data_IF_389931584745
#
_entry.id   IF_389931584745
#
_cell.length_a   1.000
_cell.length_b   1.000
_cell.length_c   1.000
_cell.angle_alpha   90.00
_cell.angle_beta   90.00
_cell.angle_gamma   90.00
#
_symmetry.space_group_name_H-M   'P 1'
#
loop_
_entity.id
_entity.type
_entity.pdbx_description
1 polymer ?
#
# COMPACT_ATOMS: atom_id res chain seq x y z
N UNK A 1 -13.68 -15.23 2.51
CA UNK A 1 -13.92 -13.63 2.50
C UNK A 1 -14.74 -13.47 1.63
N UNK A 2 -15.22 -12.18 1.85
CA UNK A 2 -16.75 -11.98 1.07
C UNK A 2 -16.72 -10.51 1.10
N UNK A 3 -16.69 -10.21 -0.38
CA UNK A 3 -16.60 -9.19 -1.02
C UNK A 3 -17.89 -8.45 -1.36
N UNK A 4 -18.07 -7.80 -1.09
CA UNK A 4 -19.81 -7.21 -1.48
C UNK A 4 -19.81 -5.43 -1.90
N UNK A 5 -20.06 -5.21 -2.86
CA UNK A 5 -19.99 -4.18 -3.81
C UNK A 5 -21.68 -3.39 -3.57
N UNK A 6 -21.39 -1.89 -2.83
CA UNK A 6 -22.66 -1.61 -2.03
C UNK A 6 -23.03 -0.22 -3.21
N UNK A 7 -22.34 -0.09 -3.91
CA UNK A 7 -22.18 1.21 -4.67
C UNK A 7 -21.24 1.17 -6.24
N UNK A 8 -21.77 1.61 -7.17
CA UNK A 8 -20.33 2.18 -8.42
C UNK A 8 -21.37 3.57 -8.77
N UNK A 9 -20.31 4.00 -9.35
CA UNK A 9 -20.31 5.51 -10.15
C UNK A 9 -19.38 4.88 -11.17
N UNK A 10 -19.54 5.22 -12.68
CA UNK A 10 -18.52 4.14 -13.10
C UNK A 10 -17.66 3.53 -13.08
N UNK A 11 -16.77 3.04 -13.33
CA UNK A 11 -16.03 1.76 -12.53
C UNK A 11 -15.73 2.14 -11.33
N UNK A 12 -15.29 3.37 -10.58
CA UNK A 12 -15.01 3.40 -9.39
C UNK A 12 -16.58 2.11 -8.26
N UNK A 13 -15.87 2.13 -6.98
CA UNK A 13 -16.80 1.12 -6.63
C UNK A 13 -16.39 1.29 -5.38
N UNK A 14 -17.39 1.32 -4.21
CA UNK A 14 -17.61 1.03 -3.09
C UNK A 14 -18.21 -0.74 -2.83
N UNK A 15 -17.18 -0.86 -1.95
CA UNK A 15 -17.62 -2.05 -1.80
C UNK A 15 -16.59 -2.31 0.26
N UNK A 16 -17.28 -3.11 0.70
CA UNK A 16 -17.25 -3.99 1.51
C UNK A 16 -16.44 -5.41 1.69
N UNK A 17 -15.40 -5.51 2.08
CA UNK A 17 -14.43 -6.63 2.64
C UNK A 17 -14.45 -7.28 3.90
N UNK A 18 -15.27 -8.11 4.35
CA UNK A 18 -15.06 -8.68 5.48
C UNK A 18 -14.07 -9.82 5.83
N UNK A 19 -13.31 -9.65 6.98
CA UNK A 19 -12.39 -10.61 7.10
C UNK A 19 -12.48 -11.10 8.82
N UNK A 20 -11.36 -11.83 8.66
CA UNK A 20 -11.57 -12.16 10.10
C UNK A 20 -10.99 -10.88 11.43
N UNK A 21 -10.43 -9.75 11.23
CA UNK A 21 -10.04 -9.14 11.44
C UNK A 21 -11.28 -8.02 11.51
N UNK A 22 -12.35 -7.67 11.07
CA UNK A 22 -13.16 -6.71 10.83
C UNK A 22 -13.36 -6.22 9.27
N UNK A 23 -14.16 -5.70 8.97
CA UNK A 23 -14.52 -5.35 7.47
C UNK A 23 -13.65 -3.74 7.36
N UNK A 24 -12.97 -3.92 5.85
CA UNK A 24 -12.46 -3.27 5.46
C UNK A 24 -13.78 -2.54 4.32
N UNK A 25 -13.50 -0.86 4.37
CA UNK A 25 -14.38 -0.47 3.60
C UNK A 25 -13.62 0.14 2.50
N UNK A 26 -13.66 -0.33 1.23
CA UNK A 26 -13.18 0.28 0.22
C UNK A 26 -13.82 1.28 -0.85
N UNK A 27 -12.69 2.39 -1.59
CA UNK A 27 -11.91 2.25 -1.50
C UNK A 27 -11.04 2.42 -0.20
N UNK A 28 -9.63 1.72 -0.30
CA UNK A 28 -9.14 2.04 1.27
C UNK A 28 -7.77 2.58 0.67
N UNK A 29 -6.89 3.15 1.58
CA UNK A 29 -5.68 3.28 1.49
C UNK A 29 -4.94 2.87 3.20
N UNK A 30 -4.04 1.60 2.29
CA UNK A 30 -3.59 1.38 3.97
C UNK A 30 -1.70 1.91 3.94
N UNK A 31 -1.99 2.50 5.24
CA UNK A 31 -1.17 2.62 6.15
C UNK A 31 0.78 2.39 6.42
N UNK A 32 1.68 2.76 5.67
CA UNK A 32 2.41 1.46 5.76
C UNK A 32 3.38 1.78 6.53
N UNK A 33 3.45 0.54 7.61
CA UNK A 33 4.27 0.02 8.80
C UNK A 33 5.63 -0.60 8.12
N UNK A 34 6.31 -0.20 8.39
CA UNK A 34 7.65 -1.53 7.44
C UNK A 34 8.15 -2.20 8.46
N UNK A 35 8.34 -1.94 9.77
CA UNK A 35 8.47 -2.93 10.27
C UNK A 35 7.67 -3.44 11.78
N UNK A 36 6.66 -3.47 11.30
CA UNK A 36 5.38 -3.21 12.42
C UNK A 36 5.15 -1.97 13.25
N UNK A 37 5.80 -0.69 12.59
CA UNK A 37 5.66 0.72 13.05
C UNK A 37 5.50 1.57 11.66
N UNK A 38 4.83 2.63 12.20
CA UNK A 38 4.88 4.02 10.82
C UNK A 38 6.19 4.72 11.51
N UNK A 39 6.69 4.60 10.31
CA UNK A 39 8.29 5.71 10.40
C UNK A 39 7.47 7.36 10.68
N UNK A 40 8.25 7.89 11.50
CA UNK A 40 7.57 9.01 12.44
C UNK A 40 6.89 8.93 13.47
N UNK A 41 7.06 8.12 14.73
CA UNK A 41 6.72 7.66 15.42
C UNK A 41 5.30 7.79 15.90
N UNK A 42 4.88 7.33 15.06
CA UNK A 42 3.24 7.00 14.87
C UNK A 42 2.64 6.08 15.71
N UNK A 43 1.95 5.53 16.77
CA UNK A 43 1.57 4.75 17.72
C UNK A 43 0.36 3.77 17.11
N UNK A 44 -0.20 2.84 17.61
CA UNK A 44 -1.50 2.29 16.74
C UNK A 44 -2.79 2.80 17.71
N UNK A 45 -2.62 3.24 18.68
CA UNK A 45 -3.30 4.41 19.39
C UNK A 45 -3.52 5.41 17.88
N UNK A 46 -2.79 6.07 17.96
CA UNK A 46 -2.93 7.09 17.29
C UNK A 46 -3.39 6.86 15.27
N UNK A 47 -3.08 5.64 14.81
CA UNK A 47 -3.65 5.18 13.90
C UNK A 47 -5.13 4.77 14.03
N UNK A 48 -5.44 4.20 15.56
CA UNK A 48 -6.90 3.89 15.32
C UNK A 48 -7.92 5.65 15.44
N UNK A 49 -7.23 6.76 16.19
CA UNK A 49 -7.46 8.25 16.40
C UNK A 49 -7.64 8.65 15.02
N UNK A 50 -6.88 8.28 13.54
CA UNK A 50 -7.19 9.05 12.47
C UNK A 50 -7.52 7.91 11.53
N UNK A 51 -8.31 7.33 12.04
CA UNK A 51 -9.20 6.16 11.50
C UNK A 51 -8.63 5.12 10.04
N UNK A 52 -7.39 4.53 10.45
CA UNK A 52 -6.76 4.06 9.78
C UNK A 52 -7.65 2.82 10.05
N UNK A 53 -7.72 2.06 8.80
CA UNK A 53 -8.34 0.95 8.42
C UNK A 53 -7.64 -0.18 7.93
N UNK A 54 -6.58 -0.05 7.64
CA UNK A 54 -5.74 -1.16 7.38
C UNK A 54 -3.92 -1.10 7.06
N UNK A 55 -3.41 -1.51 7.98
CA UNK A 55 -2.10 -1.50 8.06
C UNK A 55 -1.24 -2.62 7.30
N UNK A 56 -0.16 -1.83 6.56
CA UNK A 56 0.51 -2.46 5.51
C UNK A 56 1.88 -2.96 6.34
N UNK A 57 2.17 -4.47 6.28
CA UNK A 57 3.97 -4.40 7.39
C UNK A 57 4.63 -5.49 6.22
N UNK A 58 5.78 -4.76 5.97
CA UNK A 58 6.96 -5.43 4.59
C UNK A 58 7.27 -6.60 5.48
N UNK A 59 6.87 -8.17 4.37
CA UNK A 59 7.36 -9.33 4.71
C UNK A 59 9.12 -9.80 5.17
N UNK A 60 9.79 -9.11 3.95
CA UNK A 60 11.20 -9.29 4.00
C UNK A 60 12.27 -8.26 4.83
N UNK A 61 11.20 -6.92 5.81
CA UNK A 61 12.21 -6.48 6.57
C UNK A 61 11.77 -6.99 8.22
N UNK A 62 10.39 -7.57 8.27
CA UNK A 62 10.02 -8.37 9.43
C UNK A 62 10.86 -9.49 9.45
N UNK A 63 11.18 -10.13 8.43
CA UNK A 63 11.99 -11.82 9.08
C UNK A 63 13.28 -11.20 8.85
N UNK A 64 14.21 -10.35 7.95
CA UNK A 64 15.39 -10.40 8.79
C UNK A 64 15.92 -9.44 9.71
N UNK A 65 14.83 -8.70 10.28
CA UNK A 65 15.38 -7.96 11.31
C UNK A 65 14.85 -8.10 12.92
N UNK A 66 13.56 -8.83 13.00
CA UNK A 66 12.46 -9.27 13.89
C UNK A 66 12.86 -11.11 14.11
N UNK A 67 12.65 -11.30 13.16
CA UNK A 67 12.46 -12.58 12.67
C UNK A 67 10.69 -13.24 12.57
N UNK A 68 9.96 -13.67 11.63
CA UNK A 68 8.62 -14.04 11.58
C UNK A 68 8.64 -15.41 12.41
N UNK A 69 9.73 -16.15 12.82
CA UNK A 69 9.55 -17.10 13.74
C UNK A 69 9.36 -16.57 15.33
N UNK A 70 9.76 -15.55 15.45
CA UNK A 70 9.73 -14.79 16.75
C UNK A 70 7.81 -14.42 16.79
N UNK A 71 8.06 -13.48 15.66
CA UNK A 71 6.81 -13.31 16.02
C UNK A 71 5.64 -14.18 15.66
N UNK A 72 5.63 -15.14 15.66
CA UNK A 72 4.82 -16.54 15.36
C UNK A 72 4.47 -16.88 17.04
N UNK A 73 5.48 -16.70 17.70
CA UNK A 73 6.34 -17.74 18.90
C UNK A 73 4.92 -16.48 19.97
N UNK A 74 4.88 -14.70 19.73
CA UNK A 74 4.55 -14.01 20.27
C UNK A 74 3.04 -14.15 19.71
N UNK A 75 2.13 -14.60 18.88
CA UNK A 75 1.06 -14.44 18.49
C UNK A 75 0.39 -13.70 17.59
N UNK A 76 1.47 -13.72 16.51
CA UNK A 76 1.75 -12.77 15.27
C UNK A 76 1.50 -11.37 15.38
N UNK A 77 1.61 -10.73 14.56
CA UNK A 77 1.41 -9.61 13.98
C UNK A 77 0.59 -8.47 15.06
N UNK A 78 -0.56 -9.06 14.84
CA UNK A 78 -1.87 -8.28 15.55
C UNK A 78 -1.69 -8.14 17.47
N UNK A 79 -1.22 -9.35 17.88
CA UNK A 79 -0.36 -9.31 19.09
C UNK A 79 0.71 -8.30 19.45
N UNK A 80 1.65 -8.63 18.56
CA UNK A 80 3.05 -8.10 18.57
C UNK A 80 2.79 -6.91 18.56
N UNK A 81 2.12 -5.86 18.04
CA UNK A 81 2.08 -4.44 17.76
C UNK A 81 0.91 -3.55 18.48
N UNK A 82 0.26 -4.99 19.16
CA UNK A 82 -1.24 -4.42 19.65
C UNK A 82 -1.98 -3.59 18.95
N UNK A 83 -2.41 -4.49 17.67
CA UNK A 83 -3.36 -3.76 16.10
C UNK A 83 -4.25 -4.81 16.21
N UNK A 84 -5.66 -4.42 16.18
CA UNK A 84 -6.99 -5.68 16.01
C UNK A 84 -7.82 -5.27 14.71
N UNK A 85 -7.21 -4.16 13.92
CA UNK A 85 -7.56 -4.21 12.42
C UNK A 85 -6.86 -4.90 11.82
N UNK A 86 -7.46 -5.22 9.97
CA UNK A 86 -6.75 -5.59 8.97
C UNK A 86 -5.73 -5.42 9.28
N UNK A 87 -4.17 -6.66 8.76
CA UNK A 87 -2.72 -6.28 8.08
C UNK A 87 -2.68 -6.94 6.62
N UNK A 88 -2.12 -6.27 5.88
CA UNK A 88 -1.50 -6.79 4.53
C UNK A 88 -0.13 -7.20 4.66
N UNK A 89 0.29 -8.29 4.14
CA UNK A 89 1.80 -8.39 4.39
C UNK A 89 2.35 -8.17 2.39
N UNK A 90 3.21 -7.68 2.30
CA UNK A 90 3.85 -7.72 1.39
C UNK A 90 4.19 -8.92 0.44
N UNK A 91 4.50 -9.22 -0.22
CA UNK A 91 5.54 -10.57 -0.73
C UNK A 91 6.83 -10.87 -0.35
N UNK A 92 7.27 -9.81 0.43
CA UNK A 92 8.86 -9.44 0.25
C UNK A 92 9.80 -9.54 -1.82
N UNK A 93 9.23 -9.79 -2.52
CA UNK A 93 9.54 -9.75 -3.80
C UNK A 93 10.21 -8.53 -4.31
N UNK A 94 9.38 -7.24 -4.16
CA UNK A 94 9.56 -5.94 -4.30
C UNK A 94 11.17 -5.71 -3.55
N UNK A 95 11.56 -5.77 -2.19
CA UNK A 95 12.50 -5.44 -1.65
C UNK A 95 14.25 -6.45 -1.99
N UNK A 96 13.36 -7.85 -2.23
CA UNK A 96 14.72 -8.74 -2.86
C UNK A 96 14.94 -7.95 -4.12
N UNK A 97 14.39 -7.49 -4.89
CA UNK A 97 14.44 -7.25 -6.03
C UNK A 97 14.97 -5.79 -6.12
N UNK A 98 14.89 -4.58 -4.74
CA UNK A 98 15.38 -3.36 -5.21
C UNK A 98 16.32 -3.27 -4.15
N UNK A 99 16.43 -4.05 -3.16
CA UNK A 99 17.64 -3.65 -2.13
C UNK A 99 18.42 -5.03 -2.44
N UNK A 100 18.48 -5.64 -3.09
CA UNK A 100 19.75 -6.89 -3.11
C UNK A 100 20.66 -6.47 -5.04
N UNK A 101 21.63 -5.72 -4.46
CA UNK A 101 22.50 -5.53 -5.46
C UNK A 101 23.46 -6.36 -6.53
N UNK A 102 23.27 -8.02 -5.68
CA UNK A 102 23.54 -9.22 -6.07
C UNK A 102 22.75 -10.37 -6.29
N UNK A 103 21.38 -10.30 -7.08
CA UNK A 103 20.51 -11.52 -7.13
C UNK A 103 20.87 -12.22 -8.31
N UNK A 104 20.35 -13.64 -8.00
CA UNK A 104 19.93 -14.19 -8.56
C UNK A 104 18.78 -15.14 -9.08
N UNK A 105 18.19 -15.34 -9.38
CA UNK A 105 16.51 -15.07 -9.37
C UNK A 105 16.51 -16.72 -11.03
N UNK A 106 15.88 -17.54 -10.41
CA UNK A 106 15.80 -19.21 -10.25
C UNK A 106 14.21 -19.35 -10.76
N UNK A 107 14.21 -20.35 -11.17
CA UNK A 107 12.82 -21.26 -10.86
C UNK A 107 11.97 -21.44 -9.61
N UNK A 108 13.12 -22.06 -8.99
CA UNK A 108 12.92 -22.31 -7.21
C UNK A 108 12.44 -20.46 -6.92
N UNK A 109 13.30 -20.18 -7.09
CA UNK A 109 13.19 -18.49 -5.80
C UNK A 109 14.10 -17.94 -6.47
N UNK A 110 14.94 -16.77 -5.55
CA UNK A 110 15.81 -15.69 -5.65
C UNK A 110 16.25 -15.77 -4.53
N UNK A 111 17.86 -15.95 -4.67
CA UNK A 111 18.86 -16.35 -3.98
C UNK A 111 19.70 -14.52 -3.47
N UNK A 112 20.04 -13.97 -2.56
CA UNK A 112 20.27 -12.50 -2.42
C UNK A 112 21.15 -12.55 -0.94
N UNK A 113 21.97 -10.85 -0.84
CA UNK A 113 22.52 -10.97 0.34
C UNK A 113 21.57 -10.02 1.33
N UNK A 114 21.22 -10.31 2.31
CA UNK A 114 20.95 -9.68 3.27
C UNK A 114 21.48 -8.41 3.26
N UNK A 115 20.91 -7.29 3.28
CA UNK A 115 21.20 -5.49 3.41
C UNK A 115 21.52 -5.28 4.58
N UNK A 116 21.48 -5.89 5.64
CA UNK A 116 21.71 -5.67 7.01
C UNK A 116 23.27 -6.16 7.42
N UNK A 117 23.26 -7.68 7.20
CA UNK A 117 24.75 -8.48 7.78
C UNK A 117 25.75 -9.30 6.57
N UNK A 118 24.62 -9.31 5.50
CA UNK A 118 25.47 -9.56 4.07
C UNK A 118 24.88 -11.14 3.61
N UNK A 119 24.58 -11.60 4.84
CA UNK A 119 24.47 -13.52 4.78
C UNK A 119 23.45 -13.98 3.70
N UNK A 120 23.51 -14.79 3.32
CA UNK A 120 22.66 -15.61 2.06
C UNK A 120 21.58 -15.55 2.29
N UNK A 121 20.37 -15.19 1.45
CA UNK A 121 19.20 -15.27 2.07
C UNK A 121 18.73 -16.01 0.74
N UNK A 122 17.35 -17.25 0.90
CA UNK A 122 16.69 -17.73 -0.01
C UNK A 122 15.64 -17.50 -0.06
N UNK A 123 14.74 -17.29 -0.74
CA UNK A 123 13.16 -16.62 -0.72
C UNK A 123 12.46 -17.06 -2.02
N UNK A 124 11.55 -17.93 -2.28
CA UNK A 124 10.34 -17.84 -3.09
C UNK A 124 9.30 -18.22 -2.72
N UNK A 125 8.42 -19.05 -3.12
CA UNK A 125 6.75 -18.93 -3.34
C UNK A 125 6.72 -19.41 -1.57
N UNK A 126 7.27 -20.58 -1.37
CA UNK A 126 7.30 -21.18 -0.25
C UNK A 126 7.33 -20.48 0.96
N UNK A 127 8.65 -20.10 1.06
CA UNK A 127 9.07 -19.12 1.99
C UNK A 127 8.65 -18.08 2.31
N UNK A 128 7.85 -17.20 1.38
CA UNK A 128 7.31 -16.14 1.26
C UNK A 128 5.67 -16.28 1.83
N UNK A 129 5.45 -17.19 1.87
CA UNK A 129 3.80 -17.91 2.65
C UNK A 129 4.26 -18.33 3.46
N UNK A 130 5.47 -18.96 3.97
CA UNK A 130 5.49 -19.10 5.51
C UNK A 130 6.03 -18.13 6.43
N UNK A 131 6.42 -17.49 6.20
CA UNK A 131 7.16 -16.21 6.81
C UNK A 131 5.83 -15.11 6.95
N UNK A 132 4.63 -14.98 6.08
CA UNK A 132 3.32 -14.32 5.71
C UNK A 132 2.42 -14.85 7.10
N UNK A 133 2.46 -16.19 7.30
CA UNK A 133 1.64 -17.17 7.85
C UNK A 133 1.90 -17.06 9.51
N UNK A 134 3.89 -17.07 9.64
CA UNK A 134 4.23 -16.83 10.99
C UNK A 134 3.93 -15.39 11.27
N UNK A 135 3.89 -14.48 10.88
CA UNK A 135 3.42 -13.11 10.65
C UNK A 135 2.08 -13.00 11.13
N UNK A 136 1.07 -13.74 10.68
CA UNK A 136 -0.67 -13.98 10.78
C UNK A 136 -1.31 -12.91 10.46
N UNK A 137 -0.97 -12.39 9.23
CA UNK A 137 -1.29 -11.20 8.82
C UNK A 137 -3.26 -11.50 7.66
N UNK A 138 -3.70 -10.47 7.94
CA UNK A 138 -5.57 -11.16 7.09
C UNK A 138 -5.38 -11.00 5.56
N UNK A 139 -3.85 -10.09 5.27
CA UNK A 139 -4.53 -10.37 3.22
C UNK A 139 -2.25 -10.75 3.76
N UNK A 140 -2.53 -11.86 2.27
CA UNK A 140 -0.84 -12.04 2.06
C UNK A 140 -0.84 -11.78 0.33
N UNK A 141 0.42 -11.50 -0.19
CA UNK A 141 0.62 -11.16 -1.41
C UNK A 141 1.14 -12.19 -1.88
N UNK A 142 0.75 -12.81 -3.01
CA UNK A 142 1.99 -13.98 -3.61
C UNK A 142 3.08 -13.35 -4.24
N UNK A 143 4.08 -14.42 -3.80
CA UNK A 143 5.53 -13.99 -4.08
C UNK A 143 5.55 -13.88 -5.89
N UNK A 144 6.46 -12.93 -6.60
CA UNK A 144 6.14 -12.87 -7.51
C UNK A 144 7.67 -11.77 -7.69
N UNK A 145 8.00 -11.90 -9.50
CA UNK A 145 8.89 -11.09 -9.93
C UNK A 145 8.67 -9.91 -10.20
N UNK A 146 8.92 -8.84 -9.72
CA UNK A 146 8.65 -7.60 -9.96
C UNK A 146 10.24 -6.90 -11.07
N UNK A 147 9.83 -7.29 -12.63
CA UNK A 147 10.78 -6.70 -13.78
C UNK A 147 11.62 -5.66 -13.63
N UNK A 148 12.27 -5.00 -14.17
CA UNK A 148 13.37 -3.77 -13.86
C UNK A 148 12.11 -3.18 -14.56
N UNK A 149 12.32 -1.69 -14.57
CA UNK A 149 12.11 -0.65 -16.26
C UNK A 149 13.04 0.38 -16.51
N UNK A 150 13.47 0.17 -17.83
CA UNK A 150 12.09 -0.47 -18.97
C UNK A 150 13.09 -1.70 -18.76
N UNK A 151 12.33 -3.08 -19.52
CA UNK A 151 13.29 -4.49 -19.51
C UNK A 151 12.84 -4.95 -21.03
N UNK A 152 13.55 -5.53 -21.76
CA UNK A 152 13.00 -6.45 -22.89
C UNK A 152 11.75 -7.00 -22.94
N UNK A 153 10.87 -7.10 -23.79
CA UNK A 153 9.97 -7.62 -24.16
C UNK A 153 10.19 -9.22 -23.18
N UNK A 154 11.09 -10.49 -23.98
CA UNK A 154 11.74 -11.57 -24.13
C UNK A 154 11.41 -11.76 -22.54
N UNK A 155 12.63 -11.10 -21.69
CA UNK A 155 12.59 -10.84 -20.38
C UNK A 155 11.20 -10.78 -19.51
N UNK A 156 10.30 -9.71 -20.01
CA UNK A 156 9.15 -9.44 -19.27
C UNK A 156 8.13 -10.74 -19.19
N UNK A 157 7.79 -11.42 -20.69
CA UNK A 157 7.06 -12.53 -20.73
C UNK A 157 8.06 -13.94 -20.14
N UNK A 158 8.98 -13.97 -20.05
CA UNK A 158 9.44 -14.96 -18.78
C UNK A 158 9.27 -14.76 -17.61
N UNK A 159 9.48 -13.50 -17.34
CA UNK A 159 9.16 -12.99 -16.06
C UNK A 159 7.61 -13.49 -15.50
N UNK A 160 6.97 -12.96 -15.95
CA UNK A 160 5.47 -13.06 -15.94
C UNK A 160 4.38 -14.56 -16.22
N UNK A 161 5.55 -15.25 -16.67
CA UNK A 161 5.16 -16.84 -17.25
C UNK A 161 5.81 -17.33 -15.63
N UNK A 162 7.02 -16.77 -15.01
CA UNK A 162 7.37 -17.38 -14.02
C UNK A 162 6.56 -16.96 -12.58
N UNK A 163 6.06 -15.69 -12.64
CA UNK A 163 5.26 -15.08 -11.95
C UNK A 163 3.75 -16.04 -11.44
N UNK A 164 3.10 -16.02 -12.71
CA UNK A 164 2.08 -17.16 -12.87
C UNK A 164 2.52 -18.87 -12.40
N UNK A 165 3.46 -19.34 -12.47
CA UNK A 165 4.07 -20.42 -11.74
C UNK A 165 3.85 -20.08 -10.61
N UNK A 166 4.46 -19.59 -9.55
CA UNK A 166 4.97 -18.95 -8.68
C UNK A 166 3.41 -18.98 -7.75
N UNK A 167 2.66 -18.10 -8.26
CA UNK A 167 1.12 -17.95 -8.17
C UNK A 167 0.29 -19.78 -7.67
N UNK A 168 0.67 -20.27 -8.29
CA UNK A 168 0.35 -21.57 -8.08
C UNK A 168 0.76 -22.40 -6.89
N UNK A 169 2.15 -21.96 -6.70
CA UNK A 169 2.82 -22.65 -5.17
C UNK A 169 2.83 -21.72 -4.07
N UNK A 170 2.19 -20.76 -4.33
CA UNK A 170 1.88 -20.11 -3.26
C UNK A 170 0.57 -20.34 -2.83
N UNK A 171 -0.33 -20.58 -3.86
CA UNK A 171 -1.75 -21.19 -3.52
C UNK A 171 -1.77 -22.42 -2.79
N UNK A 172 -0.81 -23.20 -3.36
CA UNK A 172 -0.24 -24.37 -2.65
C UNK A 172 -0.15 -24.78 -1.38
N UNK A 173 0.95 -23.38 -1.10
CA UNK A 173 1.84 -23.43 0.66
C UNK A 173 0.48 -23.03 1.28
N UNK A 174 -0.63 -21.85 0.84
CA UNK A 174 -0.77 -21.46 1.50
C UNK A 174 -1.73 -22.04 2.32
N UNK A 175 -2.97 -23.15 1.07
CA UNK A 175 -3.70 -24.46 1.49
C UNK A 175 -2.76 -25.05 2.64
N UNK A 176 -1.79 -25.61 2.31
CA UNK A 176 -1.44 -26.48 3.22
C UNK A 176 -0.92 -25.85 4.70
N UNK A 177 -0.33 -24.21 4.72
CA UNK A 177 -0.59 -23.72 6.07
C UNK A 177 -1.73 -23.43 6.46
N UNK A 178 -2.43 -22.86 6.60
CA UNK A 178 -3.56 -22.82 6.69
C UNK A 178 -4.60 -24.30 7.15
N UNK A 179 -3.99 -25.22 6.91
CA UNK A 179 -4.53 -26.70 7.59
C UNK A 179 -3.60 -26.99 8.99
N UNK A 180 -2.68 -26.35 9.00
CA UNK A 180 -1.77 -26.68 10.03
C UNK A 180 -2.37 -26.02 11.65
N UNK A 181 -2.20 -26.95 12.71
CA UNK A 181 -3.07 -26.76 14.05
C UNK A 181 -2.74 -25.38 15.08
N UNK A 182 -1.33 -25.30 14.18
CA UNK A 182 -0.21 -23.95 15.56
C UNK A 182 -0.36 -22.92 14.26
N UNK A 183 -0.77 -22.67 13.05
CA UNK A 183 -0.66 -21.07 12.15
C UNK A 183 -1.58 -20.21 12.93
N UNK A 184 -1.40 -19.38 12.89
CA UNK A 184 -1.48 -17.68 13.67
C UNK A 184 -2.92 -17.73 13.16
N UNK A 185 -3.41 -17.41 11.63
CA UNK A 185 -4.47 -16.81 11.08
C UNK A 185 -4.68 -18.13 10.13
N UNK A 186 -5.91 -18.96 10.28
CA UNK A 186 -6.14 -20.08 9.38
C UNK A 186 -7.17 -19.76 8.28
N UNK A 187 -7.45 -18.39 8.35
CA UNK A 187 -8.47 -17.94 7.36
C UNK A 187 -7.49 -16.37 7.08
N UNK A 188 -6.14 -16.78 6.47
CA UNK A 188 -5.46 -15.74 6.30
C UNK A 188 -6.04 -15.70 4.25
N UNK A 189 -6.13 -14.81 3.79
CA UNK A 189 -5.99 -13.87 2.19
C UNK A 189 -4.96 -14.24 1.47
N UNK A 190 -5.38 -14.83 0.29
CA UNK A 190 -4.72 -14.44 -0.61
C UNK A 190 -4.57 -13.84 -1.70
N UNK A 191 -3.82 -12.68 -2.00
CA UNK A 191 -3.71 -12.08 -3.42
C UNK A 191 -2.74 -12.13 -4.16
N UNK A 192 -3.34 -12.74 -5.95
CA UNK A 192 -2.82 -12.65 -6.83
C UNK A 192 -1.86 -11.05 -7.48
N UNK A 193 -0.41 -11.43 -7.82
CA UNK A 193 -0.19 -10.19 -8.71
C UNK A 193 -0.25 -9.89 -10.12
N UNK A 194 -0.80 -9.30 -10.59
CA UNK A 194 -0.23 -9.00 -12.18
C UNK A 194 0.68 -8.35 -12.54
N UNK A 195 1.27 -8.72 -13.14
CA UNK A 195 2.57 -8.41 -13.74
C UNK A 195 2.40 -8.46 -15.48
N UNK A 196 3.77 -7.41 -15.88
CA UNK A 196 3.83 -7.13 -17.43
C UNK A 196 4.04 -5.88 -17.82
N UNK A 197 4.67 -4.99 -17.13
CA UNK A 197 5.44 -3.84 -16.98
C UNK A 197 4.51 -2.68 -17.61
N UNK A 198 4.64 -1.96 -18.92
CA UNK A 198 4.04 -1.10 -19.79
C UNK A 198 3.98 -2.02 -21.25
N UNK A 199 3.76 -3.23 -21.34
CA UNK A 199 3.24 -4.52 -22.23
C UNK A 199 1.79 -4.38 -22.01
N UNK A 200 0.80 -3.78 -22.88
CA UNK A 200 -0.34 -4.03 -22.55
C UNK A 200 -0.88 -5.18 -22.67
N UNK A 201 -0.41 -5.66 -24.08
CA UNK A 201 -1.08 -7.14 -24.07
C UNK A 201 -0.82 -8.52 -23.34
N UNK A 202 0.88 -8.40 -22.95
CA UNK A 202 1.68 -9.30 -21.88
C UNK A 202 0.53 -8.89 -20.54
N UNK A 203 0.16 -8.20 -20.25
CA UNK A 203 -0.65 -7.24 -18.57
C UNK A 203 -1.90 -8.16 -18.88
N UNK A 204 -2.30 -7.89 -20.04
CA UNK A 204 -3.69 -8.65 -20.78
C UNK A 204 -4.33 -9.75 -20.32
N UNK A 205 -3.40 -10.60 -21.14
CA UNK A 205 -2.97 -12.13 -21.25
C UNK A 205 -2.38 -12.82 -19.95
N UNK A 206 -1.75 -12.13 -18.73
CA UNK A 206 -1.40 -12.34 -17.48
C UNK A 206 -2.97 -12.38 -16.85
N UNK A 207 -3.64 -11.07 -16.57
CA UNK A 207 -4.59 -10.89 -15.84
C UNK A 207 -5.73 -11.88 -16.34
N UNK A 208 -5.77 -11.88 -17.11
CA UNK A 208 -7.11 -13.60 -17.69
C UNK A 208 -6.43 -14.84 -17.17
N UNK A 209 -5.09 -15.19 -16.92
CA UNK A 209 -4.34 -15.83 -16.49
C UNK A 209 -4.94 -16.18 -15.09
N UNK A 210 -4.22 -15.11 -14.56
CA UNK A 210 -4.36 -15.07 -12.89
C UNK A 210 -6.37 -15.44 -12.70
N UNK A 211 -6.97 -14.59 -13.32
CA UNK A 211 -7.95 -14.56 -13.08
C UNK A 211 -8.96 -16.01 -12.77
N UNK A 212 -8.43 -16.84 -13.45
CA UNK A 212 -9.31 -18.45 -13.59
C UNK A 212 -8.25 -18.79 -12.21
N UNK A 213 -7.33 -18.46 -11.34
CA UNK A 213 -6.68 -19.09 -10.38
C UNK A 213 -7.26 -18.78 -9.14
N UNK A 214 -8.49 -17.73 -9.31
CA UNK A 214 -9.80 -17.81 -7.93
C UNK A 214 -8.75 -17.50 -6.76
N UNK A 215 -7.90 -16.39 -6.55
CA UNK A 215 -7.25 -15.93 -5.71
C UNK A 215 -8.71 -15.03 -5.03
N UNK A 216 -8.30 -14.26 -3.55
CA UNK A 216 -8.91 -13.71 -2.64
C UNK A 216 -9.45 -12.33 -3.29
N UNK A 217 -8.27 -11.88 -3.90
CA UNK A 217 -8.24 -10.26 -5.02
C UNK A 217 -6.89 -10.22 -5.38
N UNK A 218 -6.98 -9.16 -6.86
CA UNK A 218 -6.03 -9.33 -7.45
C UNK A 218 -5.24 -7.80 -6.99
N UNK A 219 -3.72 -7.84 -7.19
CA UNK A 219 -2.96 -6.91 -7.53
C UNK A 219 -2.48 -6.14 -8.65
N UNK A 220 -2.42 -5.29 -9.20
CA UNK A 220 -1.72 -4.55 -10.55
C UNK A 220 -0.09 -3.95 -9.55
N UNK A 221 0.75 -4.85 -10.07
CA UNK A 221 2.28 -4.75 -9.23
C UNK A 221 2.82 -4.23 -10.68
N UNK A 222 4.21 -4.04 -10.45
CA UNK A 222 5.21 -3.23 -11.34
C UNK A 222 4.86 -2.23 -12.34
N UNK A 223 3.97 -1.47 -11.69
CA UNK A 223 3.75 0.32 -12.13
C UNK A 223 4.85 1.36 -10.96
N UNK A 224 4.64 2.52 -10.68
CA UNK A 224 5.32 3.13 -10.34
C UNK A 224 6.99 3.08 -10.16
N UNK A 225 7.20 2.48 -10.78
CA UNK A 225 9.00 2.32 -11.45
C UNK A 225 10.01 3.14 -11.99
N UNK A 226 9.16 4.14 -12.85
CA UNK A 226 10.02 4.98 -13.30
C UNK A 226 8.76 5.40 -14.59
N UNK A 227 8.01 4.67 -15.04
CA UNK A 227 7.02 5.02 -16.08
C UNK A 227 6.36 6.32 -15.79
N UNK A 228 5.92 6.99 -16.77
CA UNK A 228 4.97 8.21 -16.61
C UNK A 228 3.64 7.76 -16.29
N UNK A 229 2.82 8.92 -15.71
CA UNK A 229 1.46 9.06 -15.06
C UNK A 229 0.53 8.47 -16.40
N UNK A 230 0.71 8.99 -17.42
CA UNK A 230 -0.44 8.59 -18.67
C UNK A 230 -0.02 7.09 -18.96
N UNK A 231 0.89 6.45 -18.99
CA UNK A 231 1.25 5.37 -18.97
C UNK A 231 0.42 4.25 -18.16
N UNK A 232 1.32 4.53 -16.69
CA UNK A 232 0.22 4.29 -15.88
C UNK A 232 -1.31 3.90 -16.29
N UNK A 233 -1.99 4.96 -16.09
CA UNK A 233 -3.59 5.21 -16.28
C UNK A 233 -3.93 4.44 -17.66
N UNK A 234 -2.80 4.37 -18.27
CA UNK A 234 -3.17 3.39 -19.95
C UNK A 234 -3.04 1.92 -19.57
N UNK A 235 -2.19 1.75 -18.87
CA UNK A 235 -2.28 0.25 -18.35
C UNK A 235 -3.26 -0.08 -17.46
N UNK A 236 -3.44 0.44 -16.38
CA UNK A 236 -4.92 0.37 -15.66
C UNK A 236 -6.38 0.15 -16.57
N UNK A 237 -6.41 1.49 -17.58
CA UNK A 237 -7.82 1.38 -18.23
C UNK A 237 -7.69 -0.22 -19.26
N UNK A 238 -6.43 -0.69 -19.55
CA UNK A 238 -6.17 -1.90 -20.46
C UNK A 238 -6.26 -3.27 -19.05
N UNK A 239 -6.02 -3.19 -18.12
CA UNK A 239 -5.83 -4.48 -17.42
C UNK A 239 -7.22 -4.75 -16.64
N UNK A 240 -7.51 -3.25 -15.53
CA UNK A 240 -8.36 -3.67 -14.55
C UNK A 240 -9.82 -4.50 -14.99
N UNK A 241 -10.44 -4.25 -16.13
CA UNK A 241 -11.55 -4.72 -17.05
C UNK A 241 -11.14 -6.10 -17.05
N UNK A 242 -10.20 -6.55 -16.95
CA UNK A 242 -9.66 -8.61 -17.20
C UNK A 242 -9.49 -9.26 -15.86
N UNK A 243 -9.59 -8.19 -14.68
CA UNK A 243 -9.72 -8.73 -13.35
C UNK A 243 -11.30 -8.77 -12.55
N UNK A 244 -11.21 -9.99 -11.87
CA UNK A 244 -12.78 -10.27 -11.54
C UNK A 244 -13.38 -8.57 -10.73
N UNK A 245 -14.12 -8.64 -11.43
CA UNK A 245 -15.35 -7.39 -10.59
C UNK A 245 -15.86 -7.75 -8.99
N UNK A 246 -16.21 -9.03 -8.96
CA UNK A 246 -16.31 -9.61 -7.23
C UNK A 246 -15.30 -9.78 -6.77
N UNK A 247 -14.06 -9.24 -7.40
CA UNK A 247 -12.83 -9.68 -6.49
C UNK A 247 -12.25 -7.87 -5.71
N UNK A 248 -11.87 -7.95 -4.74
CA UNK A 248 -10.88 -6.59 -4.71
C UNK A 248 -9.76 -5.87 -5.56
N UNK A 249 -9.65 -4.77 -6.34
CA UNK A 249 -8.23 -4.89 -7.20
C UNK A 249 -7.81 -3.87 -6.01
N UNK A 250 -6.47 -4.36 -6.33
CA UNK A 250 -4.98 -3.62 -5.45
C UNK A 250 -4.07 -2.63 -6.38
N UNK A 251 -3.77 -1.05 -6.39
CA UNK A 251 -2.98 -0.90 -7.08
C UNK A 251 -1.60 -0.32 -6.44
N UNK A 252 -0.59 -1.44 -6.26
CA UNK A 252 0.61 -1.52 -5.41
C UNK A 252 1.44 -0.60 -5.51
N UNK A 253 2.28 0.63 -4.60
CA UNK A 253 3.03 1.63 -4.47
C UNK A 253 2.73 2.83 -4.59
N UNK A 254 0.82 3.18 -5.18
CA UNK A 254 0.21 4.29 -5.68
C UNK A 254 -0.27 4.72 -4.49
N UNK A 255 -0.42 5.89 -4.28
CA UNK A 255 1.03 7.33 -4.20
C UNK A 255 0.44 8.21 -3.89
N UNK A 256 0.97 9.25 -4.85
CA UNK A 256 -0.07 10.61 -4.55
C UNK A 256 -1.61 10.64 -4.53
N UNK A 257 -2.41 11.92 -4.21
CA UNK A 257 -3.67 12.07 -3.85
C UNK A 257 -4.16 11.81 -5.68
N UNK A 258 -3.31 12.87 -6.38
CA UNK A 258 -4.22 12.35 -7.78
C UNK A 258 -3.91 11.38 -8.75
N UNK A 259 -3.02 10.07 -8.11
CA UNK A 259 -2.86 9.24 -9.08
C UNK A 259 -3.88 8.12 -7.89
N UNK A 260 -4.16 8.40 -7.22
CA UNK A 260 -5.63 7.37 -5.99
C UNK A 260 -6.95 7.99 -6.86
N UNK A 261 -6.62 9.63 -6.72
CA UNK A 261 -8.46 9.66 -7.36
C UNK A 261 -8.47 9.05 -8.86
N UNK A 262 -7.73 9.45 -9.88
CA UNK A 262 -7.45 8.49 -10.80
C UNK A 262 -7.47 6.67 -11.60
N UNK A 263 -6.91 6.47 -10.42
CA UNK A 263 -7.00 5.15 -10.34
C UNK A 263 -8.15 4.51 -9.68
N UNK A 264 -8.88 5.22 -8.95
CA UNK A 264 -10.31 4.52 -8.31
C UNK A 264 -11.42 4.70 -9.17
N UNK A 265 -11.05 6.54 -10.53
CA UNK A 265 -11.80 5.92 -11.56
C UNK A 265 -11.91 4.81 -12.75
N UNK A 266 -10.72 4.17 -12.62
CA UNK A 266 -10.44 3.04 -13.22
C UNK A 266 -10.66 1.57 -12.06
N UNK A 267 -11.55 1.69 -11.41
CA UNK A 267 -11.96 0.68 -10.21
C UNK A 267 -10.69 -0.12 -9.56
N UNK A 268 -9.99 0.69 -9.27
CA UNK A 268 -9.12 0.29 -8.59
C UNK A 268 -9.58 0.71 -6.63
N UNK A 269 -9.41 -0.61 -5.84
CA UNK A 269 -9.88 -0.48 -4.41
C UNK A 269 -9.08 0.02 -3.25
N UNK A 270 -7.79 -0.93 -3.75
CA UNK A 270 -6.46 -0.66 -2.45
C UNK A 270 -5.53 -0.23 -3.09
N UNK A 271 -4.79 0.48 -1.89
CA UNK A 271 -3.47 1.75 -2.00
C UNK A 271 -2.69 1.30 -0.97
N UNK A 272 -1.37 1.64 -1.17
CA UNK A 272 -0.25 1.81 -0.35
C UNK A 272 0.48 3.07 -0.69
N UNK A 273 1.13 3.87 -0.11
CA UNK A 273 2.49 4.55 -0.52
C UNK A 273 3.01 4.85 1.01
N UNK A 274 4.40 4.76 1.07
CA UNK A 274 5.48 5.33 1.27
C UNK A 274 5.39 6.89 0.94
N UNK A 275 4.95 7.91 0.50
CA UNK A 275 4.85 8.60 0.24
C UNK A 275 4.20 9.66 1.47
N UNK A 276 3.52 9.82 1.85
CA UNK A 276 2.71 10.39 3.36
C UNK A 276 3.42 10.60 4.40
N UNK A 277 4.11 9.44 4.74
CA UNK A 277 5.04 8.84 5.54
C UNK A 277 6.53 9.40 5.33
N UNK A 278 7.00 9.73 4.29
CA UNK A 278 8.20 9.77 3.64
C UNK A 278 8.19 12.02 3.47
N UNK A 279 6.89 12.07 2.97
CA UNK A 279 7.33 13.52 3.30
C UNK A 279 6.86 13.80 4.13
N UNK A 280 6.14 13.58 5.24
CA UNK A 280 5.96 14.39 6.59
C UNK A 280 6.78 14.11 6.95
N UNK A 281 8.14 12.77 6.95
CA UNK A 281 9.37 13.23 7.69
C UNK A 281 10.32 14.14 7.51
N UNK A 282 9.98 14.73 6.12
CA UNK A 282 10.90 15.77 5.93
C UNK A 282 10.03 17.27 5.37
N UNK A 283 9.27 17.87 6.51
CA UNK A 283 8.51 18.49 7.08
C UNK A 283 7.25 18.91 5.57
N UNK A 284 7.39 17.94 4.51
CA UNK A 284 6.07 18.02 3.44
C UNK A 284 4.88 17.57 3.62
N UNK A 285 4.03 18.06 3.66
CA UNK A 285 2.77 18.39 4.27
C UNK A 285 1.38 18.49 2.94
N UNK A 286 0.26 17.69 2.77
CA UNK A 286 -0.53 17.84 2.01
C UNK A 286 -2.07 18.62 2.60
N UNK A 287 -2.12 19.02 1.52
CA UNK A 287 -3.52 19.93 2.18
C UNK A 287 -4.25 19.83 0.90
N UNK A 288 -5.21 20.23 0.71
CA UNK A 288 -6.66 20.69 -0.39
C UNK A 288 -6.44 21.97 -1.09
N UNK A 289 -5.05 22.47 -0.86
CA UNK A 289 -4.67 23.29 -1.54
C UNK A 289 -3.29 23.13 -2.74
N UNK A 290 -2.67 22.08 -2.62
CA UNK A 290 -1.70 21.66 -2.61
C UNK A 290 -0.76 21.19 -1.88
N UNK A 291 0.82 21.03 -1.88
CA UNK A 291 1.65 20.38 -0.93
C UNK A 291 2.65 21.35 -0.48
N UNK A 292 2.84 21.63 0.90
CA UNK A 292 3.70 22.67 1.36
C UNK A 292 4.46 22.11 1.98
N UNK A 293 5.42 22.87 2.19
CA UNK A 293 7.01 22.40 2.99
C UNK A 293 7.29 23.31 4.23
N UNK A 294 7.12 22.48 5.50
CA UNK A 294 7.06 23.70 6.97
C UNK A 294 8.14 24.14 6.98
N UNK A 295 9.42 23.63 6.10
CA UNK A 295 10.65 24.41 6.26
C UNK A 295 10.88 25.80 6.06
N UNK A 296 9.90 26.12 5.18
CA UNK A 296 10.12 27.49 4.18
C UNK A 296 9.85 28.25 5.40
N UNK A 297 10.41 29.95 5.36
CA UNK A 297 10.57 31.03 6.41
C UNK A 297 9.46 31.31 6.28
N UNK A 298 8.72 31.46 5.44
CA UNK A 298 6.76 32.32 5.23
C UNK A 298 6.40 31.77 6.59
N UNK A 299 6.24 30.32 7.22
CA UNK A 299 5.82 29.73 8.42
C UNK A 299 6.21 29.80 9.26
N UNK A 300 7.29 30.94 9.84
CA UNK A 300 8.00 31.13 10.84
C UNK A 300 7.01 31.93 12.16
N UNK A 301 6.29 32.65 11.78
CA UNK A 301 5.32 33.37 12.07
C UNK A 301 3.51 32.90 11.75
N UNK A 302 3.37 32.05 11.48
CA UNK A 302 2.03 31.50 10.98
C UNK A 302 1.68 30.38 12.35
N UNK A 303 0.97 31.06 12.93
CA UNK A 303 0.34 30.76 13.69
C UNK A 303 -1.53 29.82 13.13
N UNK A 304 -1.25 29.73 12.17
CA UNK A 304 -2.64 29.08 11.64
C UNK A 304 -2.24 27.36 11.47
N UNK A 305 -2.90 26.22 11.97
CA UNK A 305 -3.07 25.15 11.89
C UNK A 305 -2.18 24.93 10.67
N UNK A 306 -1.75 23.82 10.24
CA UNK A 306 -1.22 22.96 8.40
C UNK A 306 -2.65 23.21 7.53
N UNK A 307 -3.66 22.88 8.08
CA UNK A 307 -5.00 23.07 6.93
C UNK A 307 -5.93 23.51 7.41
N UNK A 308 -6.87 24.69 7.30
CA UNK A 308 -7.72 25.37 8.15
C UNK A 308 -9.22 24.27 7.85
N UNK A 309 -9.89 24.37 8.96
CA UNK A 309 -10.98 23.27 9.11
C UNK A 309 -10.79 21.50 9.63
N UNK A 310 -9.10 21.37 9.17
CA UNK A 310 -8.39 19.78 9.37
C UNK A 310 -8.77 19.49 10.69
N UNK A 311 -9.41 18.18 11.13
CA UNK A 311 -9.87 17.51 12.13
C UNK A 311 -8.41 16.43 12.61
N UNK A 312 -7.20 16.66 12.16
CA UNK A 312 -6.28 16.07 12.74
C UNK A 312 -5.70 16.23 13.82
N UNK A 313 -4.99 15.21 14.74
CA UNK A 313 -4.44 15.59 15.86
C UNK A 313 -3.35 17.05 16.30
N UNK A 314 -2.84 16.66 14.72
CA UNK A 314 -1.95 18.36 14.69
C UNK A 314 -2.27 19.53 14.52
N UNK A 315 -3.34 18.97 13.37
CA UNK A 315 -3.73 20.85 13.14
C UNK A 315 -4.90 20.96 14.37
N UNK A 316 -5.66 20.57 15.14
CA UNK A 316 -6.16 20.76 16.05
C UNK A 316 -5.46 21.51 17.69
N UNK A 317 -4.28 21.58 17.38
CA UNK A 317 -3.30 22.01 18.53
C UNK A 317 -2.20 22.51 18.44
N UNK A 318 -1.77 22.67 17.28
CA UNK A 318 -0.31 22.77 17.02
C UNK A 318 -0.65 24.20 15.41
N UNK A 319 0.51 25.28 15.65
CA UNK A 319 0.25 26.13 14.25
C UNK A 319 1.71 25.66 13.48
N UNK A 320 1.72 25.85 12.53
CA UNK A 320 2.76 26.08 11.50
C UNK A 320 3.78 26.64 11.99
N UNK A 321 3.73 27.61 12.75
CA UNK A 321 5.14 28.27 13.40
C UNK A 321 6.31 27.13 14.42
N UNK A 322 5.40 26.64 14.76
CA UNK A 322 5.98 25.75 16.17
C UNK A 322 6.47 24.43 15.34
N UNK A 323 5.68 24.07 14.67
CA UNK A 323 6.16 22.97 13.53
C UNK A 323 7.27 23.01 13.28
N UNK A 324 7.40 24.07 12.29
CA UNK A 324 8.52 24.21 11.77
C UNK A 324 9.15 24.82 12.83
N UNK A 325 9.47 25.21 13.99
CA UNK A 325 10.34 25.30 15.10
C UNK A 325 10.73 23.77 15.64
N UNK A 326 10.05 23.25 15.65
CA UNK A 326 10.19 21.38 15.46
C UNK A 326 11.23 20.74 14.90
N UNK A 327 10.76 21.24 13.60
CA UNK A 327 11.51 20.25 12.50
C UNK A 327 12.74 20.71 12.25
N UNK A 328 12.95 22.43 12.42
CA UNK A 328 14.37 23.02 12.42
C UNK A 328 15.27 22.60 13.53
N UNK A 329 14.77 21.99 14.79
CA UNK A 329 15.52 22.11 15.84
C UNK A 329 15.98 20.76 16.22
N UNK A 330 14.89 19.84 14.59
CA UNK A 330 15.36 18.05 14.90
C UNK A 330 14.24 18.17 15.93
N UNK A 331 14.01 18.02 16.55
CA UNK A 331 12.65 17.46 17.31
C UNK A 331 11.94 16.39 16.64
N UNK A 332 11.79 15.07 17.39
CA UNK A 332 10.61 13.87 16.87
C UNK A 332 9.48 14.26 16.74
N UNK A 333 8.84 15.08 17.66
CA UNK A 333 7.48 15.51 17.85
C UNK A 333 7.23 16.16 16.16
N UNK A 334 7.53 16.99 15.74
CA UNK A 334 8.00 18.04 14.53
C UNK A 334 7.21 17.09 12.95
N UNK A 335 8.39 15.69 13.34
CA UNK A 335 8.20 14.95 12.48
C UNK A 335 6.77 14.25 12.40
N UNK A 336 6.53 13.71 13.56
CA UNK A 336 5.27 12.74 13.87
C UNK A 336 4.21 13.53 14.14
N UNK A 337 4.22 15.15 13.55
CA UNK A 337 2.59 15.83 13.76
C UNK A 337 2.95 15.74 12.14
N UNK A 338 3.86 16.26 11.41
CA UNK A 338 3.70 16.06 10.06
C UNK A 338 2.66 14.58 9.26
N UNK A 339 3.38 13.56 9.98
CA UNK A 339 3.29 12.44 9.54
C UNK A 339 1.74 12.07 9.87
N UNK A 340 1.60 12.53 11.00
CA UNK A 340 -0.15 12.27 11.35
C UNK A 340 -0.80 13.23 10.95
N UNK A 341 -0.44 14.09 10.61
CA UNK A 341 -1.32 15.48 9.28
C UNK A 341 -1.67 14.84 7.85
N UNK A 342 -0.68 14.10 7.41
CA UNK A 342 -0.59 13.36 5.97
C UNK A 342 -1.25 12.19 5.88
N UNK A 343 -1.19 11.22 6.94
CA UNK A 343 -1.98 10.29 7.46
C UNK A 343 -3.13 10.51 7.80
N UNK A 344 -3.89 11.06 8.15
CA UNK A 344 -4.95 11.77 8.29
C UNK A 344 -5.60 12.17 7.29
N UNK A 345 -4.80 13.27 6.51
CA UNK A 345 -5.16 13.06 5.14
C UNK A 345 -5.75 12.45 3.90
N UNK A 346 -5.02 11.42 4.25
CA UNK A 346 -4.94 10.34 2.95
C UNK A 346 -6.21 9.99 3.56
N UNK A 347 -6.56 9.43 4.67
CA UNK A 347 -7.73 8.22 5.05
C UNK A 347 -8.69 9.11 5.43
N UNK A 348 -8.69 10.89 5.22
CA UNK A 348 -10.39 11.51 5.12
C UNK A 348 -10.78 11.55 3.45
N UNK A 349 -9.52 11.41 2.80
CA UNK A 349 -9.57 11.34 1.39
C UNK A 349 -10.03 10.48 0.52
N UNK A 350 -9.85 9.07 1.19
CA UNK A 350 -10.31 7.60 1.00
C UNK A 350 -11.98 7.69 1.69
N UNK A 351 -12.86 8.51 2.50
CA UNK A 351 -13.83 8.21 3.23
C UNK A 351 -14.86 9.43 2.10
N UNK A 352 -13.97 10.69 2.15
CA UNK A 352 -14.78 11.19 1.18
C UNK A 352 -15.03 10.83 -0.40
N UNK A 353 -13.81 10.00 -0.66
CA UNK A 353 -14.14 9.42 -2.40
C UNK A 353 -15.70 8.25 -1.92
N UNK A 354 -15.65 7.55 -1.08
CA UNK A 354 -16.35 6.40 -0.82
C UNK A 354 -17.94 7.38 -0.54
N UNK A 355 -17.68 8.23 0.11
CA UNK A 355 -19.49 9.08 0.48
C UNK A 355 -19.73 9.50 -1.09
N UNK A 356 -18.56 10.10 -2.00
CA UNK A 356 -18.67 10.37 -3.77
C UNK A 356 -19.49 9.91 -4.23
N UNK A 357 -18.55 8.51 -4.35
CA UNK A 357 -19.43 6.89 -4.91
C UNK A 357 -20.66 6.61 -4.36
N UNK A 358 -20.93 6.59 -3.35
CA UNK A 358 -21.85 5.96 -2.67
C UNK A 358 -23.58 7.29 -3.31
N UNK A 359 -22.65 8.39 -3.36
CA UNK A 359 -23.85 9.45 -3.88
C UNK A 359 -23.73 9.75 -5.22
N UNK A 360 -23.32 9.16 -6.42
CA UNK A 360 -22.82 9.23 -7.47
C UNK A 360 -22.82 10.53 -7.97
N UNK A 361 -21.85 10.78 -7.54
CA UNK A 361 -21.32 12.27 -7.82
C UNK A 361 -19.56 12.62 -7.81
N UNK A 362 -18.92 10.95 -7.95
CA UNK A 362 -17.36 10.73 -7.86
C UNK A 362 -16.91 11.75 -8.75
N UNK A 363 -16.91 12.04 -10.53
CA UNK A 363 -16.70 12.97 -11.36
C UNK A 363 -16.65 14.03 -10.74
N UNK A 364 -17.11 14.85 -10.46
CA UNK A 364 -17.67 16.23 -9.98
C UNK A 364 -16.68 16.31 -9.05
N UNK A 365 -16.21 15.22 -7.86
CA UNK A 365 -15.49 15.15 -6.63
C UNK A 365 -14.26 15.12 -6.99
N UNK A 366 -14.11 14.23 -7.65
CA UNK A 366 -12.28 13.71 -8.42
C UNK A 366 -11.92 15.20 -9.13
N UNK A 367 -12.62 15.56 -10.01
CA UNK A 367 -11.83 17.06 -10.75
C UNK A 367 -11.82 18.51 -9.87
N UNK A 368 -12.68 18.69 -8.87
CA UNK A 368 -12.31 19.07 -7.30
C UNK A 368 -11.68 19.02 -6.78
N UNK A 369 -11.31 18.16 -6.44
CA UNK A 369 -10.48 17.86 -5.86
C UNK A 369 -8.90 17.48 -6.07
N UNK A 370 -8.89 17.14 -7.31
CA UNK A 370 -7.80 17.17 -8.43
C UNK A 370 -7.27 18.81 -8.57
N UNK A 371 -7.79 19.84 -8.59
CA UNK A 371 -7.49 20.98 -9.03
C UNK A 371 -6.97 21.85 -7.59
N UNK A 372 -7.40 21.20 -6.55
CA UNK A 372 -6.65 21.71 -5.14
C UNK A 372 -5.70 21.17 -5.00
N UNK A 373 -5.60 19.63 -5.14
CA UNK A 373 -3.94 18.14 -4.47
C UNK A 373 -2.89 19.05 -5.54
N UNK A 374 -3.40 19.19 -6.47
CA UNK A 374 -2.05 19.52 -7.90
C UNK A 374 -1.82 21.13 -7.72
N UNK A 375 -3.02 21.64 -7.16
CA UNK A 375 -2.53 23.47 -7.05
C UNK A 375 -0.97 23.51 -6.51
N UNK A 376 -0.53 24.95 -7.23
CA UNK A 376 0.29 25.20 -6.22
C UNK A 376 -0.23 26.31 -4.71
N UNK A 377 -0.06 25.74 -3.81
CA UNK A 377 -0.30 26.61 -2.64
C UNK A 377 -0.07 27.95 -2.33
N UNK A 378 -1.02 28.61 -3.02
CA UNK A 378 -0.86 30.48 -3.30
C UNK A 378 -1.50 30.56 -1.45
N UNK A 379 -0.30 31.04 -0.75
CA UNK A 379 -1.21 31.62 0.69
C UNK A 379 -1.77 32.71 0.04
N UNK A 380 -2.97 32.52 0.48
CA UNK A 380 -4.13 33.89 0.63
C UNK A 380 -4.02 34.22 1.54
N UNK A 381 -3.16 35.24 1.60
CA UNK A 381 -2.50 36.65 2.61
C UNK A 381 -4.03 37.00 3.02
#
# INVERSE_FOLDING_TARGET
MKYKILAKDGRAKRADVETVHGTIHTPVFMNVGTVAAIKGAVSTDDLRGIGTQVELSNTYHLHVRTGDKLIKELGGLHRFMNWDRPILTDSGGFQVFSLAGLRKIKEEGVYFNSHIDGHKIFMGPEESMQIQSNLGSTIAMAFDECAPHPCTREYMENSVARTTRWLARCQAEMTRLNSLPDTVNKEQLLFGINQGGTFEDIRIAHADTISKMNCDGYAVGGLAVGESHEEMYRILDAVVPHLPEEKPTYLMGVGTPANILEAVDRGVDFFDCVYPTRNGRHGHVYTNHGKINLFNEQFSKDMRPIEEGCQCPACRSYSRAYIRHLLKAKEMLGMRLCVLHNLYFYNTMMTEIREAIENHCYAEYKEKKLEGVTGNYKDKV
#
